data_IF_976375468382
#
_entry.id   IF_976375468382
#
_cell.length_a   1.000
_cell.length_b   1.000
_cell.length_c   1.000
_cell.angle_alpha   90.00
_cell.angle_beta   90.00
_cell.angle_gamma   90.00
#
_symmetry.space_group_name_H-M   'P 1'
#
loop_
_entity.id
_entity.type
_entity.pdbx_description
1 polymer ?
#
# COMPACT_ATOMS: atom_id res chain seq x y z
N UNK A 1 -1.46 10.02 64.07
CA UNK A 1 -0.79 11.33 63.10
C UNK A 1 -1.04 10.32 61.67
N UNK A 2 -1.32 10.91 61.15
CA UNK A 2 -1.93 10.74 59.63
C UNK A 2 -1.59 12.44 58.85
N UNK A 3 -1.08 11.73 57.92
CA UNK A 3 0.02 12.98 57.22
C UNK A 3 1.64 12.52 57.20
N UNK A 4 1.83 11.86 55.85
CA UNK A 4 2.29 12.90 54.78
C UNK A 4 2.20 11.41 53.41
N UNK A 5 1.53 10.36 53.76
CA UNK A 5 1.60 9.44 52.75
C UNK A 5 0.63 9.34 51.70
N UNK A 6 -0.13 10.87 51.34
CA UNK A 6 -1.39 11.29 50.82
C UNK A 6 -0.93 12.21 49.41
N UNK A 7 0.10 12.34 49.59
CA UNK A 7 0.60 13.61 48.43
C UNK A 7 1.33 12.76 47.28
N UNK A 8 1.70 12.14 47.64
CA UNK A 8 2.84 11.24 46.08
C UNK A 8 2.13 10.47 45.11
N UNK A 9 0.64 10.07 45.84
CA UNK A 9 0.19 9.37 45.13
C UNK A 9 -0.89 9.92 43.87
N UNK A 10 -1.25 11.46 43.77
CA UNK A 10 -1.75 12.21 43.06
C UNK A 10 -1.16 12.30 41.34
N UNK A 11 -0.35 12.14 41.27
CA UNK A 11 0.83 12.02 40.54
C UNK A 11 1.31 10.91 38.96
N UNK A 12 1.06 9.77 40.35
CA UNK A 12 1.04 8.52 39.30
C UNK A 12 -0.13 8.06 38.32
N UNK A 13 -1.25 8.77 38.60
CA UNK A 13 -2.70 8.94 37.82
C UNK A 13 -2.52 9.11 36.73
N UNK A 14 -2.38 10.61 37.01
CA UNK A 14 -1.97 11.33 35.86
C UNK A 14 -0.54 11.00 34.69
N UNK A 15 0.49 10.78 35.15
CA UNK A 15 1.09 10.19 34.36
C UNK A 15 1.19 8.79 33.65
N UNK A 16 0.21 7.60 34.56
CA UNK A 16 -0.32 6.52 33.47
C UNK A 16 -1.22 7.15 32.41
N UNK A 17 -1.94 7.81 33.11
CA UNK A 17 -2.91 8.38 31.65
C UNK A 17 -2.26 9.34 30.41
N UNK A 18 -1.36 9.77 30.75
CA UNK A 18 -0.09 10.62 30.19
C UNK A 18 0.65 9.16 28.88
N UNK A 19 1.18 8.45 29.80
CA UNK A 19 2.36 7.24 28.71
C UNK A 19 0.92 6.26 28.37
N UNK A 20 -0.45 6.33 28.66
CA UNK A 20 -1.09 5.45 27.95
C UNK A 20 -2.23 6.21 26.59
N UNK A 21 -1.89 7.24 26.96
CA UNK A 21 -2.15 8.31 25.84
C UNK A 21 -1.45 8.65 25.05
N UNK A 22 -0.21 8.76 25.40
CA UNK A 22 1.11 8.77 24.30
C UNK A 22 1.15 7.48 24.20
N UNK A 23 0.97 6.45 24.16
CA UNK A 23 1.33 4.88 23.67
C UNK A 23 0.09 4.84 23.05
N UNK A 24 -1.20 5.59 23.36
CA UNK A 24 -2.12 5.11 22.06
C UNK A 24 -2.33 6.11 20.66
N UNK A 25 -1.34 7.44 21.12
CA UNK A 25 -1.40 8.22 20.04
C UNK A 25 -0.20 7.81 18.85
N UNK A 26 0.89 7.29 19.63
CA UNK A 26 2.05 6.55 19.09
C UNK A 26 1.33 5.61 17.97
N UNK A 27 0.59 4.41 18.60
CA UNK A 27 -0.02 3.38 18.46
C UNK A 27 -0.97 3.74 16.46
N UNK A 28 -1.85 4.81 17.02
CA UNK A 28 -2.44 5.60 16.08
C UNK A 28 -1.72 5.97 14.65
N UNK A 29 -0.82 6.50 15.00
CA UNK A 29 0.38 7.60 14.23
C UNK A 29 1.13 6.23 13.24
N UNK A 30 1.74 4.97 14.06
CA UNK A 30 2.34 4.04 13.16
C UNK A 30 1.24 3.41 11.97
N UNK A 31 -0.08 2.87 12.97
CA UNK A 31 -0.84 2.68 11.73
C UNK A 31 -1.24 3.10 10.64
N UNK A 32 -1.12 4.80 10.96
CA UNK A 32 -1.78 5.22 9.98
C UNK A 32 -0.54 5.84 8.71
N UNK A 33 0.63 5.20 9.15
CA UNK A 33 2.20 5.54 8.62
C UNK A 33 1.97 4.16 7.53
N UNK A 34 1.70 3.13 8.13
CA UNK A 34 1.95 1.54 7.37
C UNK A 34 0.91 1.60 6.49
N UNK A 35 -0.16 2.30 6.45
CA UNK A 35 -1.38 2.76 5.08
C UNK A 35 -1.12 3.48 4.32
N UNK A 36 0.07 3.93 4.31
CA UNK A 36 0.88 5.18 3.58
C UNK A 36 1.76 4.96 2.35
N UNK A 37 1.62 3.20 1.81
CA UNK A 37 2.79 2.81 0.89
C UNK A 37 1.83 1.74 0.26
N UNK A 38 0.98 2.84 -1.47
CA UNK A 38 0.59 1.96 -2.00
C UNK A 38 1.28 1.14 -3.06
N UNK A 39 1.06 0.18 -3.56
CA UNK A 39 2.27 -0.94 -4.11
C UNK A 39 1.01 -1.39 -5.30
N UNK A 40 1.16 -1.44 -6.03
CA UNK A 40 0.57 -1.95 -8.02
C UNK A 40 1.65 -2.71 -8.85
N UNK A 41 1.26 -3.71 -8.99
CA UNK A 41 2.03 -4.40 -9.95
C UNK A 41 0.96 -4.87 -11.01
N UNK A 42 1.44 -4.51 -12.21
CA UNK A 42 0.91 -4.35 -13.66
C UNK A 42 1.68 -5.57 -13.96
N UNK A 43 1.53 -6.50 -14.26
CA UNK A 43 1.95 -7.73 -15.07
C UNK A 43 1.14 -7.49 -16.91
N UNK A 44 1.91 -6.95 -17.98
CA UNK A 44 1.18 -7.18 -19.06
C UNK A 44 2.24 -8.44 -19.80
N UNK A 45 1.31 -9.34 -21.21
CA UNK A 45 2.45 -10.25 -21.76
C UNK A 45 3.40 -8.93 -22.99
N UNK A 46 4.21 -9.72 -22.96
CA UNK A 46 5.14 -9.06 -24.09
C UNK A 46 5.09 -9.14 -25.43
N UNK A 47 4.13 -8.31 -25.82
CA UNK A 47 3.27 -7.98 -27.27
C UNK A 47 3.50 -7.01 -27.51
N UNK A 48 5.19 -6.07 -27.58
CA UNK A 48 5.99 -4.94 -27.79
C UNK A 48 5.14 -3.83 -27.27
N UNK A 49 4.98 -4.04 -26.21
CA UNK A 49 4.63 -2.73 -25.23
C UNK A 49 5.57 -1.21 -25.17
N UNK A 50 5.14 -0.67 -25.80
CA UNK A 50 6.24 0.88 -25.89
C UNK A 50 6.46 1.52 -24.84
N UNK A 51 7.38 2.12 -24.69
CA UNK A 51 7.71 3.20 -23.40
C UNK A 51 6.88 3.89 -22.94
N UNK A 52 6.15 4.58 -24.24
CA UNK A 52 5.02 5.26 -24.09
C UNK A 52 3.49 5.00 -23.37
N UNK A 53 3.50 3.95 -23.55
CA UNK A 53 2.39 2.68 -23.66
C UNK A 53 2.71 2.84 -21.57
N UNK A 54 3.56 1.93 -21.29
CA UNK A 54 4.15 2.37 -19.85
C UNK A 54 4.05 3.27 -19.49
N UNK A 55 4.80 4.32 -19.77
CA UNK A 55 4.21 5.89 -19.17
C UNK A 55 3.10 6.19 -18.89
N UNK A 56 1.79 6.17 -19.52
CA UNK A 56 0.85 5.81 -19.64
C UNK A 56 0.40 5.09 -18.45
N UNK A 57 0.57 3.91 -18.75
CA UNK A 57 -0.40 2.86 -17.63
C UNK A 57 0.19 3.69 -16.13
N UNK A 58 1.26 3.61 -15.82
CA UNK A 58 1.90 4.40 -14.43
C UNK A 58 1.18 5.11 -14.16
N UNK A 59 0.76 6.48 -14.96
CA UNK A 59 -0.07 7.62 -14.39
C UNK A 59 -1.22 7.71 -14.44
N UNK A 60 -1.56 6.44 -15.36
CA UNK A 60 -3.84 6.01 -14.45
C UNK A 60 -3.39 5.29 -13.58
N UNK A 61 -2.57 4.09 -13.29
CA UNK A 61 -2.27 3.23 -11.85
C UNK A 61 -2.44 4.72 -11.15
N UNK A 62 -1.53 5.28 -10.75
CA UNK A 62 -1.12 6.60 -9.80
C UNK A 62 -2.47 7.50 -9.73
N UNK A 63 -2.94 7.98 -10.72
CA UNK A 63 -3.74 8.89 -10.82
C UNK A 63 -5.23 8.21 -9.87
N UNK A 64 -5.50 6.82 -10.43
CA UNK A 64 -6.61 6.03 -9.76
C UNK A 64 -6.86 5.90 -8.30
N UNK A 65 -5.49 5.79 -7.88
CA UNK A 65 -5.12 5.42 -6.50
C UNK A 65 -5.88 7.01 -5.83
N UNK A 66 -5.12 8.40 -6.24
CA UNK A 66 -5.40 9.66 -5.58
C UNK A 66 -7.11 9.71 -5.80
N UNK A 67 -7.62 9.39 -6.78
CA UNK A 67 -8.94 9.85 -6.89
C UNK A 67 -10.06 8.96 -6.35
N UNK A 68 -9.62 7.42 -6.06
CA UNK A 68 -10.51 6.58 -5.11
C UNK A 68 -10.21 6.76 -3.61
N UNK A 69 -9.19 6.37 -3.63
CA UNK A 69 -8.53 6.80 -2.11
C UNK A 69 -7.94 7.95 -1.58
N UNK A 70 -7.66 9.28 -2.25
CA UNK A 70 -7.41 10.57 -1.87
C UNK A 70 -5.92 10.12 -1.17
N UNK A 71 -4.79 9.26 -1.89
CA UNK A 71 -3.57 8.72 -1.61
C UNK A 71 -2.76 10.29 -2.03
N UNK A 72 -1.45 10.08 -1.73
CA UNK A 72 -0.71 10.99 -2.18
C UNK A 72 0.07 10.28 -3.33
N UNK A 73 0.31 10.73 -4.07
CA UNK A 73 1.01 10.37 -5.85
C UNK A 73 2.77 9.73 -5.13
N UNK A 74 3.28 10.87 -4.71
CA UNK A 74 4.69 10.71 -3.94
C UNK A 74 5.06 9.27 -3.48
N UNK A 75 4.53 8.81 -2.63
CA UNK A 75 4.49 7.61 -2.08
C UNK A 75 3.93 6.18 -2.69
N UNK A 76 3.47 6.60 -3.86
CA UNK A 76 3.22 5.21 -4.67
C UNK A 76 4.22 4.49 -5.83
N UNK A 77 4.15 3.30 -5.39
CA UNK A 77 5.13 2.43 -6.03
C UNK A 77 4.13 1.48 -7.05
N UNK A 78 4.81 1.43 -8.29
CA UNK A 78 4.23 1.22 -9.48
C UNK A 78 5.14 0.48 -10.45
N UNK A 79 5.31 -1.08 -10.22
CA UNK A 79 5.82 -1.96 -11.25
C UNK A 79 5.45 -2.64 -12.62
N UNK A 80 5.79 -2.40 -13.70
CA UNK A 80 5.24 -3.45 -14.68
C UNK A 80 6.38 -4.30 -14.90
N UNK A 81 5.79 -5.91 -14.88
CA UNK A 81 6.50 -6.36 -15.54
C UNK A 81 6.08 -7.05 -16.53
N UNK A 82 6.81 -7.41 -17.40
CA UNK A 82 6.42 -8.02 -18.85
C UNK A 82 6.82 -9.69 -18.93
N UNK A 83 5.58 -9.85 -19.16
CA UNK A 83 5.57 -11.62 -19.38
C UNK A 83 5.57 -12.46 -20.55
N UNK A 84 6.12 -13.40 -20.90
CA UNK A 84 6.32 -13.97 -22.16
C UNK A 84 4.85 -14.56 -21.93
N UNK A 85 4.35 -14.65 -23.70
CA UNK A 85 2.76 -15.37 -23.71
C UNK A 85 3.08 -16.81 -23.53
N UNK A 86 3.47 -17.25 -23.23
CA UNK A 86 4.07 -18.77 -22.70
C UNK A 86 4.61 -19.26 -21.38
N UNK A 87 4.43 -18.07 -20.80
CA UNK A 87 4.27 -18.17 -19.55
C UNK A 87 2.99 -17.25 -19.15
N UNK A 88 2.27 -17.27 -19.80
CA UNK A 88 0.76 -17.11 -19.52
C UNK A 88 -0.29 -17.63 -19.86
N UNK A 89 -1.03 -18.28 -19.23
CA UNK A 89 -2.41 -18.95 -18.92
C UNK A 89 -3.25 -18.29 -19.37
N UNK A 90 -4.68 -19.12 -19.99
CA UNK A 90 -6.10 -18.18 -19.65
C UNK A 90 -6.61 -19.68 -20.34
N UNK A 91 -7.54 -19.88 -18.80
CA UNK A 91 -8.76 -21.08 -19.47
C UNK A 91 -8.28 -22.51 -19.05
N UNK A 92 -6.69 -22.82 -18.55
CA UNK A 92 -5.73 -23.69 -18.57
C UNK A 92 -4.83 -23.92 -19.95
N UNK A 93 -5.07 -23.25 -21.04
CA UNK A 93 -4.32 -23.06 -22.24
C UNK A 93 -3.40 -21.80 -21.97
N UNK A 94 -2.09 -21.72 -22.90
CA UNK A 94 -1.08 -20.55 -22.80
C UNK A 94 -1.59 -19.75 -23.93
N UNK A 95 -1.34 -18.33 -23.65
CA UNK A 95 -1.89 -17.45 -24.44
C UNK A 95 -1.52 -17.26 -25.88
N UNK A 96 0.03 -17.81 -26.32
CA UNK A 96 -0.04 -18.22 -27.40
C UNK A 96 -0.28 -19.55 -28.32
N UNK A 97 -0.89 -20.55 -27.75
CA UNK A 97 -1.67 -21.45 -28.25
C UNK A 97 -2.81 -20.98 -28.24
N UNK A 98 -3.61 -19.56 -27.68
CA UNK A 98 -5.17 -19.74 -28.16
C UNK A 98 -5.14 -18.82 -28.93
N UNK A 99 -4.06 -17.66 -29.28
CA UNK A 99 -3.75 -17.11 -30.33
C UNK A 99 -3.80 -17.90 -31.62
N UNK A 100 -3.21 -18.81 -31.49
CA UNK A 100 -3.15 -19.67 -33.27
C UNK A 100 -4.30 -20.25 -33.12
N UNK A 101 -5.29 -20.25 -32.30
CA UNK A 101 -6.49 -21.17 -32.57
C UNK A 101 -7.41 -19.79 -33.18
N UNK A 102 -7.27 -19.03 -32.92
CA UNK A 102 -8.34 -17.30 -33.12
C UNK A 102 -7.81 -16.48 -34.43
N UNK A 103 -6.56 -17.05 -34.93
CA UNK A 103 -5.62 -16.42 -36.48
C UNK A 103 -6.24 -17.80 -37.96
#
# INVERSE_FOLDING_TARGET
MCGIGCLVKSFTSAWKIFEQWCRFKNTTLNHQKEKMMPYVNIKVTDEQVTKEQKAALIKGATQLLVDVLNKNPATTFVVIDEVNTDNWGVGGEVVTELRKKQA
#
